data_IF_249465067102
#
_entry.id   IF_249465067102
#
_cell.length_a   1.000
_cell.length_b   1.000
_cell.length_c   1.000
_cell.angle_alpha   90.00
_cell.angle_beta   90.00
_cell.angle_gamma   90.00
#
_symmetry.space_group_name_H-M   'P 1'
#
loop_
_entity.id
_entity.type
_entity.pdbx_description
1 polymer ?
2 water ?
#
# COMPACT_ATOMS: atom_id res chain seq x y z
N UNK A 2 -17.07 12.13 -22.30
CA UNK A 2 -17.39 11.41 -21.08
C UNK A 2 -17.50 9.90 -21.34
N UNK A 3 -16.35 9.24 -21.37
CA UNK A 3 -16.31 7.84 -21.77
C UNK A 3 -16.79 6.92 -20.65
N UNK A 4 -17.39 5.81 -21.07
CA UNK A 4 -17.77 4.73 -20.16
C UNK A 4 -16.59 3.82 -19.92
N UNK A 5 -16.48 3.32 -18.71
CA UNK A 5 -15.51 2.28 -18.46
C UNK A 5 -16.23 0.98 -18.79
N UNK A 6 -15.70 0.23 -19.73
CA UNK A 6 -16.42 -0.93 -20.23
C UNK A 6 -15.58 -2.14 -19.95
N UNK A 7 -16.30 -3.23 -19.73
CA UNK A 7 -15.79 -4.53 -19.37
C UNK A 7 -15.98 -5.44 -20.56
N UNK A 8 -14.89 -6.04 -21.02
CA UNK A 8 -14.98 -7.06 -22.05
C UNK A 8 -14.12 -8.23 -21.65
N UNK A 9 -14.57 -9.42 -22.01
CA UNK A 9 -13.79 -10.61 -21.78
C UNK A 9 -12.67 -10.67 -22.81
N UNK A 10 -11.53 -11.19 -22.40
CA UNK A 10 -10.41 -11.34 -23.30
C UNK A 10 -10.83 -12.20 -24.49
N UNK A 11 -10.53 -11.78 -25.73
CA UNK A 11 -10.99 -12.54 -26.91
C UNK A 11 -10.10 -13.71 -27.30
N UNK A 12 -9.10 -14.04 -26.49
CA UNK A 12 -8.25 -15.21 -26.69
C UNK A 12 -7.87 -15.75 -25.32
N UNK A 13 -7.33 -16.97 -25.31
CA UNK A 13 -6.91 -17.60 -24.06
C UNK A 13 -5.60 -17.01 -23.56
N UNK A 14 -5.48 -16.91 -22.24
CA UNK A 14 -4.18 -16.62 -21.64
C UNK A 14 -3.34 -17.88 -21.60
N UNK A 15 -2.02 -17.71 -21.44
CA UNK A 15 -1.15 -18.86 -21.28
C UNK A 15 -1.39 -19.54 -19.94
N UNK A 16 -1.60 -18.76 -18.87
CA UNK A 16 -1.77 -19.33 -17.54
C UNK A 16 -3.24 -19.70 -17.27
N UNK A 17 -3.42 -20.77 -16.50
CA UNK A 17 -4.77 -21.24 -16.14
C UNK A 17 -5.51 -20.20 -15.30
N UNK A 18 -4.84 -19.65 -14.30
CA UNK A 18 -5.39 -18.55 -13.49
C UNK A 18 -4.41 -17.41 -13.59
N UNK A 19 -4.56 -16.52 -14.58
CA UNK A 19 -3.55 -15.49 -14.78
C UNK A 19 -3.51 -14.51 -13.63
N UNK A 20 -2.31 -14.06 -13.31
CA UNK A 20 -2.17 -13.03 -12.31
C UNK A 20 -2.46 -11.67 -12.94
N UNK A 21 -2.52 -10.66 -12.08
CA UNK A 21 -2.88 -9.31 -12.51
C UNK A 21 -1.98 -8.81 -13.62
N UNK A 22 -0.66 -9.01 -13.49
CA UNK A 22 0.25 -8.50 -14.50
C UNK A 22 0.00 -9.14 -15.87
N UNK A 23 -0.24 -10.45 -15.88
CA UNK A 23 -0.54 -11.14 -17.14
C UNK A 23 -1.84 -10.63 -17.74
N UNK A 24 -2.86 -10.43 -16.91
CA UNK A 24 -4.12 -9.92 -17.43
C UNK A 24 -3.96 -8.50 -17.97
N UNK A 25 -3.18 -7.66 -17.31
CA UNK A 25 -2.95 -6.31 -17.82
C UNK A 25 -2.28 -6.38 -19.19
N UNK A 26 -1.24 -7.21 -19.31
CA UNK A 26 -0.55 -7.34 -20.60
C UNK A 26 -1.50 -7.80 -21.70
N UNK A 27 -2.26 -8.88 -21.44
CA UNK A 27 -3.12 -9.43 -22.49
C UNK A 27 -4.31 -8.53 -22.80
N UNK A 28 -4.90 -7.90 -21.78
CA UNK A 28 -5.96 -6.93 -22.02
C UNK A 28 -5.47 -5.79 -22.89
N UNK A 29 -4.25 -5.31 -22.62
CA UNK A 29 -3.69 -4.24 -23.44
C UNK A 29 -3.46 -4.73 -24.87
N UNK A 30 -2.94 -5.95 -25.03
CA UNK A 30 -2.78 -6.53 -26.36
C UNK A 30 -4.12 -6.58 -27.10
N UNK A 31 -5.18 -6.97 -26.40
CA UNK A 31 -6.47 -7.19 -27.06
C UNK A 31 -7.17 -5.88 -27.40
N UNK A 32 -7.12 -4.89 -26.52
CA UNK A 32 -8.07 -3.79 -26.60
C UNK A 32 -7.45 -2.40 -26.68
N UNK A 33 -6.21 -2.20 -26.24
CA UNK A 33 -5.63 -0.86 -26.21
C UNK A 33 -4.31 -0.80 -26.96
N UNK A 34 -4.17 -1.62 -28.01
CA UNK A 34 -2.96 -1.63 -28.85
C UNK A 34 -1.69 -1.84 -28.04
N UNK A 35 -1.77 -2.64 -26.99
CA UNK A 35 -0.61 -2.91 -26.16
C UNK A 35 -0.24 -1.82 -25.18
N UNK A 36 -1.07 -0.78 -25.04
CA UNK A 36 -0.83 0.31 -24.09
C UNK A 36 -1.41 -0.11 -22.75
N UNK A 37 -0.55 -0.54 -21.83
CA UNK A 37 -1.05 -0.99 -20.53
C UNK A 37 -1.61 0.15 -19.70
N UNK A 38 -1.18 1.39 -19.95
CA UNK A 38 -1.67 2.52 -19.18
C UNK A 38 -3.16 2.75 -19.41
N UNK A 39 -3.68 2.32 -20.56
CA UNK A 39 -5.11 2.48 -20.84
C UNK A 39 -5.96 1.37 -20.23
N UNK A 40 -5.35 0.33 -19.66
CA UNK A 40 -6.08 -0.72 -18.98
C UNK A 40 -6.33 -0.24 -17.55
N UNK A 41 -7.60 0.02 -17.22
CA UNK A 41 -7.94 0.58 -15.93
C UNK A 41 -8.22 -0.49 -14.89
N UNK A 42 -8.71 -1.65 -15.30
CA UNK A 42 -8.95 -2.70 -14.31
C UNK A 42 -8.87 -4.05 -14.99
N UNK A 43 -8.58 -5.09 -14.21
CA UNK A 43 -8.57 -6.46 -14.72
C UNK A 43 -9.14 -7.38 -13.66
N UNK A 44 -9.61 -8.54 -14.11
CA UNK A 44 -10.11 -9.59 -13.23
C UNK A 44 -9.71 -10.94 -13.79
N UNK A 45 -9.04 -11.75 -12.98
CA UNK A 45 -8.57 -13.04 -13.45
C UNK A 45 -9.71 -14.04 -13.57
N UNK A 46 -9.66 -14.86 -14.62
CA UNK A 46 -10.67 -15.88 -14.91
C UNK A 46 -9.93 -17.15 -15.35
N UNK A 47 -10.69 -18.11 -15.84
CA UNK A 47 -10.14 -19.40 -16.27
C UNK A 47 -9.54 -19.27 -17.66
N UNK A 48 -8.21 -19.29 -17.74
CA UNK A 48 -7.50 -19.08 -19.00
C UNK A 48 -8.00 -17.82 -19.70
N UNK A 49 -8.40 -16.82 -18.92
CA UNK A 49 -8.99 -15.62 -19.49
C UNK A 49 -8.94 -14.53 -18.44
N UNK A 50 -9.33 -13.33 -18.87
CA UNK A 50 -9.45 -12.17 -18.00
C UNK A 50 -10.69 -11.38 -18.43
N UNK A 51 -11.21 -10.60 -17.49
CA UNK A 51 -12.06 -9.48 -17.82
C UNK A 51 -11.22 -8.22 -17.79
N UNK A 52 -11.46 -7.34 -18.77
CA UNK A 52 -10.66 -6.15 -18.99
C UNK A 52 -11.57 -4.93 -18.90
N UNK A 53 -11.15 -3.92 -18.16
CA UNK A 53 -11.85 -2.65 -18.05
C UNK A 53 -11.00 -1.57 -18.66
N UNK A 54 -11.53 -0.96 -19.72
CA UNK A 54 -10.87 0.14 -20.42
C UNK A 54 -11.95 1.12 -20.87
N UNK A 55 -11.55 2.35 -21.20
CA UNK A 55 -12.49 3.40 -21.52
C UNK A 55 -12.92 3.39 -22.99
N UNK A 56 -14.22 3.58 -23.21
CA UNK A 56 -14.78 3.72 -24.56
C UNK A 56 -15.92 4.73 -24.59
N UNK B 1 3.47 -2.48 -26.33
CA UNK B 1 3.99 -3.14 -27.50
C UNK B 1 3.29 -4.45 -27.84
N UNK B 2 3.93 -5.27 -28.68
CA UNK B 2 3.41 -6.58 -29.04
C UNK B 2 4.05 -7.70 -28.23
N UNK B 3 4.85 -7.36 -27.23
CA UNK B 3 5.48 -8.38 -26.41
C UNK B 3 4.45 -9.08 -25.53
N UNK B 4 4.65 -10.37 -25.32
CA UNK B 4 3.88 -11.16 -24.36
C UNK B 4 4.56 -11.15 -23.01
N UNK B 5 3.76 -11.20 -21.96
CA UNK B 5 4.33 -11.42 -20.64
C UNK B 5 4.36 -12.93 -20.48
N UNK B 6 5.55 -13.50 -20.33
CA UNK B 6 5.70 -14.94 -20.33
C UNK B 6 6.18 -15.34 -18.94
N UNK B 7 5.75 -16.55 -18.56
CA UNK B 7 5.98 -17.15 -17.26
C UNK B 7 6.95 -18.31 -17.46
N UNK B 8 8.06 -18.28 -16.74
CA UNK B 8 9.04 -19.34 -16.82
C UNK B 8 9.46 -19.76 -15.42
N UNK B 9 9.71 -21.04 -15.25
CA UNK B 9 10.27 -21.49 -13.99
C UNK B 9 11.75 -21.18 -13.97
N UNK B 10 12.25 -20.84 -12.78
CA UNK B 10 13.67 -20.60 -12.62
C UNK B 10 14.42 -21.87 -13.03
N UNK B 11 15.47 -21.77 -13.85
CA UNK B 11 16.18 -22.96 -14.31
C UNK B 11 17.19 -23.53 -13.33
N UNK B 12 17.22 -23.01 -12.11
CA UNK B 12 18.06 -23.54 -11.04
C UNK B 12 17.33 -23.35 -9.72
N UNK B 13 17.85 -24.00 -8.68
CA UNK B 13 17.26 -23.89 -7.35
C UNK B 13 17.60 -22.55 -6.72
N UNK B 14 16.67 -22.04 -5.92
CA UNK B 14 17.02 -20.90 -5.07
C UNK B 14 17.79 -21.39 -3.85
N UNK B 15 18.52 -20.46 -3.21
CA UNK B 15 19.20 -20.80 -1.98
C UNK B 15 18.20 -21.05 -0.84
N UNK B 16 17.11 -20.28 -0.79
CA UNK B 16 16.13 -20.43 0.27
C UNK B 16 15.03 -21.43 -0.10
N UNK B 17 14.56 -22.17 0.91
CA UNK B 17 13.48 -23.14 0.69
C UNK B 17 12.19 -22.45 0.26
N UNK B 18 11.83 -21.36 0.92
CA UNK B 18 10.68 -20.55 0.53
C UNK B 18 11.22 -19.15 0.24
N UNK B 19 11.61 -18.87 -0.99
CA UNK B 19 12.22 -17.56 -1.27
C UNK B 19 11.22 -16.42 -1.16
N UNK B 20 11.71 -15.29 -0.68
CA UNK B 20 10.89 -14.10 -0.65
C UNK B 20 10.90 -13.41 -2.01
N UNK B 21 10.04 -12.40 -2.14
CA UNK B 21 9.90 -11.72 -3.41
C UNK B 21 11.23 -11.14 -3.89
N UNK B 22 12.01 -10.56 -2.98
CA UNK B 22 13.29 -9.96 -3.39
C UNK B 22 14.23 -11.03 -3.92
N UNK B 23 14.29 -12.19 -3.27
CA UNK B 23 15.12 -13.29 -3.74
C UNK B 23 14.69 -13.76 -5.12
N UNK B 24 13.37 -13.89 -5.33
CA UNK B 24 12.88 -14.34 -6.62
C UNK B 24 13.15 -13.30 -7.71
N UNK B 25 12.99 -12.01 -7.41
CA UNK B 25 13.30 -10.99 -8.41
C UNK B 25 14.78 -11.06 -8.80
N UNK B 26 15.65 -11.18 -7.79
CA UNK B 26 17.09 -11.27 -8.07
C UNK B 26 17.40 -12.48 -8.95
N UNK B 27 16.90 -13.66 -8.57
CA UNK B 27 17.24 -14.88 -9.30
C UNK B 27 16.58 -14.90 -10.68
N UNK B 28 15.35 -14.42 -10.78
CA UNK B 28 14.68 -14.33 -12.07
C UNK B 28 15.45 -13.41 -13.02
N UNK B 29 15.91 -12.27 -12.51
CA UNK B 29 16.69 -11.35 -13.33
C UNK B 29 18.00 -11.98 -13.76
N UNK B 30 18.68 -12.66 -12.84
CA UNK B 30 19.90 -13.39 -13.20
C UNK B 30 19.64 -14.41 -14.31
N UNK B 31 18.53 -15.13 -14.22
CA UNK B 31 18.28 -16.22 -15.15
C UNK B 31 17.86 -15.70 -16.52
N UNK B 32 17.05 -14.65 -16.58
CA UNK B 32 16.33 -14.35 -17.81
C UNK B 32 16.54 -12.95 -18.37
N UNK B 33 16.93 -11.97 -17.57
CA UNK B 33 17.04 -10.60 -18.07
C UNK B 33 18.42 -10.01 -17.83
N UNK B 34 19.46 -10.84 -17.82
CA UNK B 34 20.84 -10.39 -17.66
C UNK B 34 20.99 -9.50 -16.42
N UNK B 35 20.28 -9.86 -15.37
CA UNK B 35 20.35 -9.13 -14.12
C UNK B 35 19.57 -7.84 -14.06
N UNK B 36 18.76 -7.51 -15.06
CA UNK B 36 17.94 -6.30 -15.03
C UNK B 36 16.67 -6.60 -14.25
N UNK B 37 16.61 -6.18 -13.00
CA UNK B 37 15.45 -6.48 -12.17
C UNK B 37 14.21 -5.71 -12.62
N UNK B 38 14.39 -4.55 -13.27
CA UNK B 38 13.24 -3.78 -13.71
C UNK B 38 12.48 -4.50 -14.81
N UNK B 39 13.14 -5.40 -15.54
CA UNK B 39 12.46 -6.16 -16.59
C UNK B 39 11.70 -7.36 -16.03
N UNK B 40 11.88 -7.69 -14.76
CA UNK B 40 11.09 -8.74 -14.13
C UNK B 40 9.80 -8.09 -13.67
N UNK B 41 8.70 -8.43 -14.33
CA UNK B 41 7.43 -7.78 -14.05
C UNK B 41 6.64 -8.48 -12.95
N UNK B 42 6.85 -9.78 -12.77
CA UNK B 42 6.16 -10.47 -11.68
C UNK B 42 6.99 -11.67 -11.25
N UNK B 43 6.78 -12.11 -10.00
CA UNK B 43 7.42 -13.32 -9.48
C UNK B 43 6.44 -14.05 -8.58
N UNK B 44 6.68 -15.36 -8.42
CA UNK B 44 5.90 -16.17 -7.51
C UNK B 44 6.80 -17.19 -6.83
N UNK B 45 6.78 -17.21 -5.50
CA UNK B 45 7.65 -18.10 -4.75
C UNK B 45 7.13 -19.54 -4.80
N UNK B 46 8.05 -20.50 -4.91
CA UNK B 46 7.72 -21.91 -4.89
C UNK B 46 8.78 -22.64 -4.08
N UNK B 47 8.64 -23.95 -4.00
CA UNK B 47 9.51 -24.76 -3.16
C UNK B 47 10.90 -24.79 -3.80
N UNK B 48 11.85 -24.09 -3.17
CA UNK B 48 13.21 -23.91 -3.70
C UNK B 48 13.19 -23.39 -5.13
N UNK B 49 12.20 -22.56 -5.47
CA UNK B 49 12.13 -22.13 -6.86
C UNK B 49 11.29 -20.86 -6.95
N UNK B 50 11.22 -20.31 -8.15
CA UNK B 50 10.36 -19.18 -8.46
C UNK B 50 9.75 -19.38 -9.84
N UNK B 51 8.60 -18.76 -10.03
CA UNK B 51 8.09 -18.45 -11.35
C UNK B 51 8.40 -16.99 -11.65
N UNK B 52 8.82 -16.72 -12.88
CA UNK B 52 9.30 -15.42 -13.34
C UNK B 52 8.44 -14.95 -14.50
N UNK B 53 7.96 -13.71 -14.44
CA UNK B 53 7.20 -13.10 -15.53
C UNK B 53 7.97 -11.92 -16.08
N UNK B 54 8.32 -12.02 -17.36
CA UNK B 54 9.03 -10.95 -18.08
C UNK B 54 8.53 -10.91 -19.52
N UNK B 55 8.83 -9.81 -20.20
CA UNK B 55 8.32 -9.59 -21.56
C UNK B 55 9.22 -10.21 -22.62
N UNK B 56 8.59 -10.85 -23.61
CA UNK B 56 9.30 -11.44 -24.74
C UNK B 56 8.49 -11.33 -26.03
N UNK C 1 27.26 -11.35 -15.72
CA UNK C 1 26.64 -11.89 -14.53
C UNK C 1 26.17 -10.83 -13.56
N UNK C 2 25.38 -11.24 -12.57
CA UNK C 2 24.85 -10.34 -11.56
C UNK C 2 25.17 -10.88 -10.17
N UNK C 3 25.01 -10.01 -9.18
CA UNK C 3 25.23 -10.41 -7.80
C UNK C 3 24.08 -11.30 -7.31
N UNK C 4 24.40 -12.16 -6.34
CA UNK C 4 23.40 -12.96 -5.65
C UNK C 4 22.84 -12.17 -4.46
N UNK C 5 21.56 -12.33 -4.20
CA UNK C 5 21.01 -11.80 -2.96
C UNK C 5 21.18 -12.94 -1.95
N UNK C 6 21.87 -12.68 -0.85
CA UNK C 6 22.22 -13.75 0.06
C UNK C 6 21.57 -13.43 1.39
N UNK C 7 21.21 -14.51 2.07
CA UNK C 7 20.47 -14.50 3.32
C UNK C 7 21.36 -15.00 4.44
N UNK C 8 21.52 -14.19 5.48
CA UNK C 8 22.26 -14.62 6.65
C UNK C 8 21.48 -14.28 7.90
N UNK C 9 21.54 -15.16 8.89
CA UNK C 9 20.92 -14.82 10.15
C UNK C 9 21.87 -13.92 10.94
N UNK C 10 21.27 -13.02 11.71
CA UNK C 10 22.05 -12.09 12.53
C UNK C 10 22.95 -12.88 13.49
N UNK C 11 24.26 -12.53 13.54
CA UNK C 11 25.19 -13.26 14.40
C UNK C 11 25.21 -12.81 15.86
N UNK C 12 24.28 -11.94 16.26
CA UNK C 12 24.13 -11.54 17.64
C UNK C 12 22.66 -11.31 17.91
N UNK C 13 22.31 -11.17 19.19
CA UNK C 13 20.91 -10.95 19.57
C UNK C 13 20.50 -9.51 19.32
N UNK C 14 19.24 -9.31 18.93
CA UNK C 14 18.67 -7.97 18.95
C UNK C 14 18.24 -7.62 20.38
N UNK C 15 18.06 -6.33 20.61
CA UNK C 15 17.55 -5.90 21.91
C UNK C 15 16.07 -6.29 22.08
N UNK C 16 15.28 -6.19 21.02
CA UNK C 16 13.85 -6.48 21.07
C UNK C 16 13.54 -7.94 20.82
N UNK C 17 12.45 -8.42 21.45
CA UNK C 17 12.01 -9.80 21.26
C UNK C 17 11.64 -10.06 19.79
N UNK C 18 10.86 -9.16 19.19
CA UNK C 18 10.63 -9.17 17.74
C UNK C 18 11.10 -7.84 17.22
N UNK C 19 12.29 -7.74 16.67
CA UNK C 19 12.74 -6.44 16.16
C UNK C 19 11.85 -5.99 15.01
N UNK C 20 11.67 -4.68 14.93
CA UNK C 20 10.90 -4.09 13.85
C UNK C 20 11.77 -4.01 12.60
N UNK C 21 11.15 -3.66 11.47
CA UNK C 21 11.89 -3.64 10.22
C UNK C 21 13.08 -2.68 10.33
N UNK C 22 12.88 -1.53 10.98
CA UNK C 22 13.98 -0.59 11.15
C UNK C 22 15.09 -1.16 12.01
N UNK C 23 14.74 -1.85 13.11
CA UNK C 23 15.77 -2.46 13.94
C UNK C 23 16.55 -3.51 13.16
N UNK C 24 15.85 -4.34 12.39
CA UNK C 24 16.54 -5.37 11.63
C UNK C 24 17.42 -4.77 10.55
N UNK C 25 16.97 -3.69 9.88
CA UNK C 25 17.82 -3.05 8.88
C UNK C 25 19.09 -2.55 9.54
N UNK C 26 18.95 -1.87 10.69
CA UNK C 26 20.08 -1.35 11.45
C UNK C 26 21.06 -2.45 11.85
N UNK C 27 20.54 -3.49 12.50
CA UNK C 27 21.41 -4.53 13.04
C UNK C 27 22.03 -5.38 11.93
N UNK C 28 21.28 -5.67 10.87
CA UNK C 28 21.82 -6.37 9.72
C UNK C 28 22.97 -5.58 9.10
N UNK C 29 22.80 -4.26 8.98
CA UNK C 29 23.89 -3.44 8.46
C UNK C 29 25.10 -3.48 9.39
N UNK C 30 24.86 -3.40 10.70
CA UNK C 30 25.96 -3.52 11.65
C UNK C 30 26.71 -4.83 11.48
N UNK C 31 25.97 -5.92 11.30
CA UNK C 31 26.57 -7.24 11.28
C UNK C 31 27.31 -7.53 9.99
N UNK C 32 26.78 -7.10 8.85
CA UNK C 32 27.23 -7.66 7.58
C UNK C 32 27.70 -6.63 6.56
N UNK C 33 27.28 -5.37 6.65
CA UNK C 33 27.59 -4.39 5.62
C UNK C 33 28.29 -3.16 6.17
N UNK C 34 29.12 -3.32 7.21
CA UNK C 34 29.91 -2.23 7.78
C UNK C 34 29.03 -1.06 8.21
N UNK C 35 27.83 -1.39 8.69
CA UNK C 35 26.90 -0.36 9.09
C UNK C 35 26.22 0.35 7.94
N UNK C 36 26.44 -0.09 6.70
CA UNK C 36 25.87 0.54 5.52
C UNK C 36 24.45 0.00 5.35
N UNK C 37 23.46 0.79 5.76
CA UNK C 37 22.08 0.37 5.65
C UNK C 37 21.59 0.33 4.21
N UNK C 38 22.23 1.09 3.31
CA UNK C 38 21.80 1.11 1.92
C UNK C 38 21.99 -0.24 1.25
N UNK C 39 22.96 -1.03 1.72
CA UNK C 39 23.23 -2.33 1.13
C UNK C 39 22.31 -3.44 1.65
N UNK C 40 21.49 -3.17 2.66
CA UNK C 40 20.55 -4.17 3.16
C UNK C 40 19.30 -4.10 2.31
N UNK C 41 19.08 -5.14 1.49
CA UNK C 41 17.94 -5.15 0.56
C UNK C 41 16.69 -5.76 1.16
N UNK C 42 16.81 -6.66 2.13
CA UNK C 42 15.60 -7.23 2.73
C UNK C 42 15.89 -7.68 4.15
N UNK C 43 14.85 -7.74 4.98
CA UNK C 43 14.97 -8.23 6.34
C UNK C 43 13.73 -9.03 6.70
N UNK C 44 13.89 -9.88 7.70
CA UNK C 44 12.78 -10.66 8.27
C UNK C 44 12.97 -10.79 9.77
N UNK C 45 11.95 -10.43 10.54
CA UNK C 45 12.05 -10.46 11.99
C UNK C 45 11.95 -11.89 12.52
N UNK C 46 12.72 -12.17 13.57
CA UNK C 46 12.73 -13.47 14.23
C UNK C 46 12.78 -13.22 15.73
N UNK C 47 12.97 -14.30 16.49
CA UNK C 47 13.02 -14.23 17.95
C UNK C 47 14.37 -13.69 18.40
N UNK C 48 14.40 -12.45 18.88
CA UNK C 48 15.64 -11.77 19.25
C UNK C 48 16.67 -11.86 18.13
N UNK C 49 16.21 -11.84 16.88
CA UNK C 49 17.12 -11.99 15.75
C UNK C 49 16.46 -11.49 14.48
N UNK C 50 17.25 -11.49 13.40
CA UNK C 50 16.75 -11.14 12.08
C UNK C 50 17.40 -12.05 11.07
N UNK C 51 16.72 -12.20 9.94
CA UNK C 51 17.36 -12.63 8.71
C UNK C 51 17.62 -11.39 7.86
N UNK C 52 18.79 -11.37 7.24
CA UNK C 52 19.31 -10.23 6.50
C UNK C 52 19.58 -10.66 5.07
N UNK C 53 19.10 -9.86 4.10
CA UNK C 53 19.35 -10.09 2.69
C UNK C 53 20.12 -8.92 2.12
N UNK C 54 21.31 -9.21 1.59
CA UNK C 54 22.11 -8.19 0.94
C UNK C 54 22.83 -8.82 -0.26
N UNK C 55 23.34 -7.98 -1.16
CA UNK C 55 23.94 -8.48 -2.39
C UNK C 55 25.40 -8.86 -2.19
N UNK C 56 25.80 -9.95 -2.83
CA UNK C 56 27.20 -10.40 -2.85
C UNK C 56 27.51 -11.09 -4.17
N UNK D 3 21.73 8.62 12.39
CA UNK D 3 22.45 7.45 11.93
C UNK D 3 22.06 6.23 12.74
N UNK D 4 22.39 6.27 14.03
CA UNK D 4 22.07 5.18 14.95
C UNK D 4 20.66 5.26 15.50
N UNK D 5 19.95 4.15 15.46
CA UNK D 5 18.59 4.00 15.97
C UNK D 5 18.55 3.33 17.35
N UNK D 6 17.60 3.78 18.19
CA UNK D 6 17.43 3.24 19.54
C UNK D 6 15.94 3.14 19.87
N UNK D 7 15.60 2.17 20.71
CA UNK D 7 14.25 1.88 21.19
C UNK D 7 14.10 2.22 22.67
N UNK D 8 13.09 3.03 22.98
CA UNK D 8 12.75 3.36 24.36
C UNK D 8 11.24 3.33 24.57
N UNK D 9 10.82 2.95 25.76
CA UNK D 9 9.41 3.07 26.12
C UNK D 9 9.08 4.52 26.48
N UNK D 10 7.87 4.94 26.16
CA UNK D 10 7.42 6.27 26.54
C UNK D 10 7.50 6.41 28.05
N UNK D 11 8.13 7.48 28.57
CA UNK D 11 8.27 7.64 30.02
C UNK D 11 7.06 8.26 30.72
N UNK D 12 5.95 8.47 30.01
CA UNK D 12 4.71 8.96 30.60
C UNK D 12 3.54 8.34 29.86
N UNK D 13 2.35 8.47 30.42
CA UNK D 13 1.14 7.91 29.82
C UNK D 13 0.66 8.75 28.63
N UNK D 14 0.11 8.07 27.63
CA UNK D 14 -0.58 8.76 26.54
C UNK D 14 -1.98 9.18 26.96
N UNK D 15 -2.54 10.14 26.23
CA UNK D 15 -3.92 10.52 26.50
C UNK D 15 -4.87 9.41 26.08
N UNK D 16 -4.60 8.77 24.95
CA UNK D 16 -5.47 7.72 24.43
C UNK D 16 -5.09 6.36 24.99
N UNK D 17 -6.12 5.52 25.17
CA UNK D 17 -5.87 4.15 25.63
C UNK D 17 -5.04 3.40 24.60
N UNK D 18 -5.37 3.54 23.31
CA UNK D 18 -4.57 3.01 22.22
C UNK D 18 -4.19 4.13 21.26
N UNK D 19 -3.02 4.75 21.45
CA UNK D 19 -2.63 5.85 20.57
C UNK D 19 -2.37 5.36 19.17
N UNK D 20 -2.76 6.17 18.20
CA UNK D 20 -2.45 5.90 16.81
C UNK D 20 -1.06 6.47 16.49
N UNK D 21 -0.58 6.19 15.28
CA UNK D 21 0.81 6.50 14.92
C UNK D 21 1.16 7.96 15.14
N UNK D 22 0.29 8.88 14.73
CA UNK D 22 0.59 10.31 14.87
C UNK D 22 0.72 10.69 16.34
N UNK D 23 -0.14 10.14 17.19
CA UNK D 23 -0.08 10.41 18.63
C UNK D 23 1.24 9.93 19.21
N UNK D 24 1.67 8.73 18.84
CA UNK D 24 2.93 8.21 19.35
C UNK D 24 4.12 9.00 18.81
N UNK D 25 4.08 9.42 17.55
CA UNK D 25 5.17 10.24 17.01
C UNK D 25 5.27 11.55 17.80
N UNK D 26 4.12 12.19 18.05
CA UNK D 26 4.09 13.42 18.82
C UNK D 26 4.69 13.20 20.21
N UNK D 27 4.21 12.18 20.92
CA UNK D 27 4.65 12.00 22.30
C UNK D 27 6.11 11.53 22.37
N UNK D 28 6.53 10.67 21.45
CA UNK D 28 7.92 10.25 21.38
C UNK D 28 8.84 11.42 21.13
N UNK D 29 8.47 12.31 20.21
CA UNK D 29 9.30 13.49 19.96
C UNK D 29 9.34 14.39 21.18
N UNK D 30 8.19 14.59 21.82
CA UNK D 30 8.15 15.37 23.05
C UNK D 30 9.06 14.77 24.11
N UNK D 31 9.09 13.45 24.21
CA UNK D 31 9.87 12.78 25.25
C UNK D 31 11.36 12.77 24.95
N UNK D 32 11.76 12.57 23.68
CA UNK D 32 13.13 12.19 23.38
C UNK D 32 13.86 13.10 22.40
N UNK D 33 13.18 13.87 21.56
CA UNK D 33 13.86 14.67 20.54
C UNK D 33 13.50 16.14 20.65
N UNK D 34 13.21 16.62 21.85
CA UNK D 34 12.89 18.03 22.09
C UNK D 34 11.74 18.49 21.19
N UNK D 35 10.79 17.60 20.95
CA UNK D 35 9.66 17.94 20.11
C UNK D 35 9.92 17.92 18.63
N UNK D 36 11.09 17.44 18.21
CA UNK D 36 11.42 17.36 16.78
C UNK D 36 10.82 16.07 16.24
N UNK D 37 9.69 16.19 15.54
CA UNK D 37 9.03 15.00 15.02
C UNK D 37 9.82 14.34 13.91
N UNK D 38 10.64 15.12 13.19
CA UNK D 38 11.42 14.56 12.09
C UNK D 38 12.47 13.57 12.57
N UNK D 39 12.92 13.69 13.82
CA UNK D 39 13.93 12.77 14.34
C UNK D 39 13.35 11.45 14.86
N UNK D 40 12.03 11.30 14.92
CA UNK D 40 11.39 10.05 15.32
C UNK D 40 11.27 9.15 14.10
N UNK D 41 12.00 8.03 14.13
CA UNK D 41 12.09 7.12 12.99
C UNK D 41 11.04 6.00 13.00
N UNK D 42 10.61 5.54 14.18
CA UNK D 42 9.57 4.50 14.23
C UNK D 42 8.81 4.61 15.54
N UNK D 43 7.59 4.10 15.56
CA UNK D 43 6.78 4.04 16.77
C UNK D 43 5.98 2.74 16.80
N UNK D 44 5.55 2.37 17.99
CA UNK D 44 4.68 1.22 18.19
C UNK D 44 3.68 1.51 19.29
N UNK D 45 2.40 1.34 18.99
CA UNK D 45 1.33 1.64 19.94
C UNK D 45 1.24 0.56 21.03
N UNK D 46 0.95 0.99 22.26
CA UNK D 46 0.77 0.08 23.38
C UNK D 46 -0.40 0.57 24.22
N UNK D 47 -0.61 -0.08 25.35
CA UNK D 47 -1.70 0.26 26.27
C UNK D 47 -1.31 1.52 27.03
N UNK D 48 -1.97 2.63 26.71
CA UNK D 48 -1.63 3.94 27.28
C UNK D 48 -0.16 4.29 27.15
N UNK D 49 0.50 3.82 26.07
CA UNK D 49 1.93 4.06 25.95
C UNK D 49 2.36 3.87 24.51
N UNK D 50 3.64 4.15 24.26
CA UNK D 50 4.28 3.93 22.97
C UNK D 50 5.68 3.40 23.19
N UNK D 51 6.17 2.69 22.17
CA UNK D 51 7.59 2.47 21.96
C UNK D 51 8.08 3.43 20.90
N UNK D 52 9.26 4.00 21.12
CA UNK D 52 9.84 5.03 20.28
C UNK D 52 11.19 4.55 19.76
N UNK D 53 11.39 4.66 18.46
CA UNK D 53 12.68 4.41 17.82
C UNK D 53 13.15 5.72 17.22
N UNK D 54 14.28 6.23 17.69
CA UNK D 54 14.79 7.51 17.26
C UNK D 54 16.30 7.46 17.14
N UNK D 55 16.85 8.47 16.47
CA UNK D 55 18.28 8.52 16.19
C UNK D 55 19.05 9.08 17.38
N UNK E 2 4.30 18.47 12.71
CA UNK E 2 4.70 19.86 12.76
C UNK E 2 4.21 20.63 13.99
N UNK E 3 2.99 21.15 13.90
CA UNK E 3 2.35 21.88 15.00
C UNK E 3 1.88 20.88 16.06
N UNK E 4 1.09 21.35 17.03
CA UNK E 4 0.58 20.47 18.06
C UNK E 4 -0.56 19.63 17.48
N UNK E 5 -0.50 18.33 17.75
CA UNK E 5 -1.52 17.37 17.32
C UNK E 5 -2.50 17.12 18.46
N UNK E 6 -3.79 17.28 18.17
CA UNK E 6 -4.84 17.15 19.18
C UNK E 6 -5.88 16.15 18.69
N UNK E 7 -6.43 15.36 19.62
CA UNK E 7 -7.46 14.37 19.35
C UNK E 7 -8.76 14.83 20.01
N UNK E 8 -9.81 15.00 19.22
CA UNK E 8 -11.11 15.41 19.74
C UNK E 8 -12.21 14.63 19.03
N UNK E 9 -13.31 14.37 19.74
CA UNK E 9 -14.45 13.80 19.06
C UNK E 9 -15.21 14.90 18.33
N UNK E 10 -15.82 14.54 17.20
CA UNK E 10 -16.60 15.49 16.42
C UNK E 10 -17.70 16.10 17.28
N UNK E 11 -17.86 17.44 17.29
CA UNK E 11 -18.85 18.08 18.14
C UNK E 11 -20.26 18.16 17.55
N UNK E 12 -20.50 17.54 16.41
CA UNK E 12 -21.83 17.47 15.83
C UNK E 12 -21.96 16.13 15.12
N UNK E 13 -23.19 15.79 14.75
CA UNK E 13 -23.46 14.52 14.07
C UNK E 13 -23.06 14.58 12.60
N UNK E 14 -22.55 13.46 12.09
CA UNK E 14 -22.35 13.28 10.66
C UNK E 14 -23.66 12.92 9.98
N UNK E 15 -23.71 13.10 8.66
CA UNK E 15 -24.87 12.66 7.90
C UNK E 15 -24.96 11.14 7.87
N UNK E 16 -23.84 10.46 7.73
CA UNK E 16 -23.81 9.00 7.62
C UNK E 16 -23.77 8.34 8.99
N UNK E 17 -24.42 7.18 9.09
CA UNK E 17 -24.46 6.43 10.35
C UNK E 17 -23.06 5.98 10.75
N UNK E 18 -22.31 5.41 9.81
CA UNK E 18 -20.90 5.10 10.02
C UNK E 18 -20.13 5.80 8.91
N UNK E 19 -19.66 7.03 9.15
CA UNK E 19 -19.00 7.79 8.09
C UNK E 19 -17.69 7.15 7.67
N UNK E 20 -17.40 7.26 6.38
CA UNK E 20 -16.13 6.78 5.88
C UNK E 20 -15.05 7.83 6.11
N UNK E 21 -13.81 7.45 5.81
CA UNK E 21 -12.66 8.30 6.11
C UNK E 21 -12.78 9.68 5.48
N UNK E 22 -13.20 9.76 4.20
CA UNK E 22 -13.28 11.06 3.54
C UNK E 22 -14.32 11.96 4.20
N UNK E 23 -15.46 11.39 4.59
CA UNK E 23 -16.48 12.16 5.29
C UNK E 23 -15.97 12.67 6.63
N UNK E 24 -15.26 11.81 7.36
CA UNK E 24 -14.70 12.25 8.63
C UNK E 24 -13.64 13.34 8.44
N UNK E 25 -12.82 13.23 7.40
CA UNK E 25 -11.82 14.27 7.15
C UNK E 25 -12.52 15.61 6.90
N UNK E 26 -13.54 15.61 6.04
CA UNK E 26 -14.28 16.84 5.78
C UNK E 26 -14.91 17.41 7.05
N UNK E 27 -15.63 16.59 7.81
CA UNK E 27 -16.34 17.12 8.97
C UNK E 27 -15.36 17.52 10.09
N UNK E 28 -14.31 16.74 10.28
CA UNK E 28 -13.27 17.10 11.26
C UNK E 28 -12.64 18.44 10.90
N UNK E 29 -12.36 18.67 9.61
CA UNK E 29 -11.80 19.95 9.21
C UNK E 29 -12.80 21.09 9.44
N UNK E 30 -14.07 20.85 9.10
CA UNK E 30 -15.11 21.84 9.38
C UNK E 30 -15.16 22.18 10.87
N UNK E 31 -15.01 21.18 11.73
CA UNK E 31 -15.15 21.40 13.16
C UNK E 31 -13.93 22.10 13.75
N UNK E 32 -12.73 21.74 13.29
CA UNK E 32 -11.52 22.06 14.03
C UNK E 32 -10.44 22.82 13.26
N UNK E 33 -10.41 22.79 11.94
CA UNK E 33 -9.32 23.45 11.22
C UNK E 33 -9.84 24.44 10.18
N UNK E 34 -11.00 25.04 10.44
CA UNK E 34 -11.60 26.03 9.54
C UNK E 34 -11.77 25.49 8.13
N UNK E 35 -12.06 24.20 8.02
CA UNK E 35 -12.25 23.53 6.74
C UNK E 35 -10.99 23.16 5.99
N UNK E 36 -9.81 23.33 6.60
CA UNK E 36 -8.55 22.94 5.98
C UNK E 36 -8.33 21.46 6.23
N UNK E 37 -8.62 20.63 5.21
CA UNK E 37 -8.48 19.18 5.36
C UNK E 37 -7.02 18.74 5.50
N UNK E 38 -6.08 19.55 4.98
CA UNK E 38 -4.67 19.16 5.05
C UNK E 38 -4.18 19.10 6.49
N UNK E 39 -4.82 19.85 7.39
CA UNK E 39 -4.45 19.85 8.79
C UNK E 39 -5.08 18.72 9.58
N UNK E 40 -5.95 17.92 8.96
CA UNK E 40 -6.51 16.74 9.59
C UNK E 40 -5.52 15.60 9.37
N UNK E 41 -4.88 15.15 10.44
CA UNK E 41 -3.86 14.12 10.29
C UNK E 41 -4.40 12.71 10.44
N UNK E 42 -5.48 12.50 11.19
CA UNK E 42 -6.04 11.16 11.30
C UNK E 42 -7.52 11.26 11.65
N UNK E 43 -8.28 10.20 11.33
CA UNK E 43 -9.69 10.14 11.67
C UNK E 43 -10.06 8.71 12.07
N UNK E 44 -11.18 8.58 12.77
CA UNK E 44 -11.72 7.27 13.12
C UNK E 44 -13.24 7.35 13.08
N UNK E 45 -13.86 6.43 12.36
CA UNK E 45 -15.31 6.43 12.22
C UNK E 45 -15.99 5.98 13.50
N UNK E 46 -17.11 6.61 13.83
CA UNK E 46 -17.89 6.27 15.01
C UNK E 46 -19.37 6.33 14.63
N UNK E 47 -20.24 6.22 15.63
CA UNK E 47 -21.68 6.23 15.40
C UNK E 47 -22.14 7.67 15.15
N UNK E 48 -22.50 7.96 13.90
CA UNK E 48 -22.88 9.31 13.47
C UNK E 48 -21.85 10.34 13.93
N UNK E 49 -20.58 9.95 13.99
CA UNK E 49 -19.55 10.82 14.54
C UNK E 49 -18.17 10.34 14.06
N UNK E 50 -17.16 11.11 14.43
CA UNK E 50 -15.78 10.79 14.15
C UNK E 50 -14.94 11.17 15.36
N UNK E 51 -13.78 10.52 15.48
CA UNK E 51 -12.67 11.07 16.23
C UNK E 51 -11.72 11.71 15.22
N UNK E 52 -11.18 12.88 15.60
CA UNK E 52 -10.38 13.73 14.74
C UNK E 52 -9.03 13.95 15.37
N UNK E 53 -7.97 13.78 14.58
CA UNK E 53 -6.60 14.11 14.97
C UNK E 53 -6.18 15.23 14.04
N UNK E 54 -5.95 16.42 14.58
CA UNK E 54 -5.67 17.58 13.75
C UNK E 54 -4.58 18.45 14.36
N UNK E 55 -3.97 19.25 13.49
CA UNK E 55 -2.91 20.17 13.87
C UNK E 55 -3.54 21.52 14.24
N UNK E 56 -3.26 21.99 15.45
CA UNK E 56 -3.85 23.24 15.92
C UNK E 56 -2.86 24.40 15.83
N UNK F 3 -12.77 21.50 -1.93
CA UNK F 3 -14.14 21.96 -2.00
C UNK F 3 -15.05 21.16 -1.06
N UNK F 4 -16.36 21.39 -1.19
CA UNK F 4 -17.34 20.73 -0.34
C UNK F 4 -17.50 19.26 -0.73
N UNK F 5 -17.58 18.38 0.25
CA UNK F 5 -17.80 16.96 -0.01
C UNK F 5 -19.28 16.64 0.11
N UNK F 6 -19.85 16.03 -0.94
CA UNK F 6 -21.27 15.72 -1.01
C UNK F 6 -21.40 14.23 -1.30
N UNK F 7 -22.38 13.59 -0.68
CA UNK F 7 -22.64 12.16 -0.84
C UNK F 7 -23.96 11.98 -1.57
N UNK F 8 -23.91 11.27 -2.69
CA UNK F 8 -25.13 10.99 -3.44
C UNK F 8 -25.09 9.57 -3.96
N UNK F 9 -26.27 8.97 -4.08
CA UNK F 9 -26.39 7.70 -4.78
C UNK F 9 -26.30 7.96 -6.27
N UNK F 10 -25.72 7.01 -7.00
CA UNK F 10 -25.67 7.13 -8.44
C UNK F 10 -27.09 7.25 -9.00
N UNK F 11 -27.36 8.22 -9.87
CA UNK F 11 -28.73 8.43 -10.36
C UNK F 11 -29.12 7.54 -11.53
N UNK F 12 -28.27 6.58 -11.90
CA UNK F 12 -28.58 5.60 -12.94
C UNK F 12 -27.93 4.29 -12.53
N UNK F 13 -28.32 3.22 -13.20
CA UNK F 13 -27.78 1.90 -12.92
C UNK F 13 -26.39 1.75 -13.53
N UNK F 14 -25.54 1.00 -12.83
CA UNK F 14 -24.27 0.58 -13.40
C UNK F 14 -24.48 -0.59 -14.36
N UNK F 15 -23.51 -0.78 -15.25
CA UNK F 15 -23.55 -1.94 -16.13
C UNK F 15 -23.32 -3.23 -15.35
N UNK F 16 -22.41 -3.20 -14.37
CA UNK F 16 -22.09 -4.41 -13.63
C UNK F 16 -23.04 -4.61 -12.45
N UNK F 17 -23.31 -5.89 -12.15
CA UNK F 17 -24.18 -6.23 -11.03
C UNK F 17 -23.60 -5.76 -9.71
N UNK F 18 -22.32 -6.02 -9.48
CA UNK F 18 -21.62 -5.44 -8.35
C UNK F 18 -20.40 -4.72 -8.91
N UNK F 19 -20.50 -3.43 -9.15
CA UNK F 19 -19.41 -2.71 -9.81
C UNK F 19 -18.16 -2.66 -8.95
N UNK F 20 -17.02 -2.71 -9.63
CA UNK F 20 -15.77 -2.56 -8.92
C UNK F 20 -15.48 -1.08 -8.72
N UNK F 21 -14.45 -0.80 -7.90
CA UNK F 21 -14.15 0.58 -7.53
C UNK F 21 -13.90 1.46 -8.75
N UNK F 22 -13.18 0.94 -9.74
CA UNK F 22 -12.88 1.74 -10.93
C UNK F 22 -14.16 2.10 -11.68
N UNK F 23 -15.09 1.15 -11.78
CA UNK F 23 -16.36 1.39 -12.44
C UNK F 23 -17.16 2.47 -11.71
N UNK F 24 -17.20 2.39 -10.39
CA UNK F 24 -17.92 3.39 -9.61
C UNK F 24 -17.27 4.76 -9.72
N UNK F 25 -15.94 4.83 -9.74
CA UNK F 25 -15.31 6.13 -9.92
C UNK F 25 -15.70 6.74 -11.26
N UNK F 26 -15.63 5.94 -12.32
CA UNK F 26 -16.01 6.43 -13.64
C UNK F 26 -17.47 6.91 -13.66
N UNK F 27 -18.39 6.09 -13.15
CA UNK F 27 -19.80 6.44 -13.21
C UNK F 27 -20.14 7.62 -12.30
N UNK F 28 -19.55 7.66 -11.10
CA UNK F 28 -19.74 8.81 -10.22
C UNK F 28 -19.25 10.10 -10.86
N UNK F 29 -18.10 10.04 -11.54
CA UNK F 29 -17.60 11.23 -12.22
C UNK F 29 -18.54 11.64 -13.36
N UNK F 30 -19.01 10.66 -14.14
CA UNK F 30 -20.00 10.97 -15.18
C UNK F 30 -21.23 11.64 -14.60
N UNK F 31 -21.70 11.17 -13.45
CA UNK F 31 -22.96 11.67 -12.90
C UNK F 31 -22.79 13.05 -12.27
N UNK F 32 -21.67 13.30 -11.58
CA UNK F 32 -21.62 14.43 -10.65
C UNK F 32 -20.49 15.42 -10.89
N UNK F 33 -19.39 15.04 -11.55
CA UNK F 33 -18.27 15.95 -11.70
C UNK F 33 -17.86 16.12 -13.16
N UNK F 34 -18.81 16.00 -14.07
CA UNK F 34 -18.56 16.18 -15.51
C UNK F 34 -17.41 15.31 -15.99
N UNK F 35 -17.32 14.09 -15.44
CA UNK F 35 -16.28 13.16 -15.82
C UNK F 35 -14.92 13.40 -15.20
N UNK F 36 -14.80 14.31 -14.24
CA UNK F 36 -13.51 14.55 -13.57
C UNK F 36 -13.37 13.57 -12.41
N UNK F 37 -12.57 12.53 -12.62
CA UNK F 37 -12.40 11.50 -11.60
C UNK F 37 -11.63 12.02 -10.38
N UNK F 38 -10.81 13.07 -10.53
CA UNK F 38 -10.06 13.53 -9.37
C UNK F 38 -10.96 14.12 -8.31
N UNK F 39 -12.10 14.66 -8.71
CA UNK F 39 -13.01 15.26 -7.74
C UNK F 39 -13.86 14.21 -7.05
N UNK F 40 -13.78 12.96 -7.50
CA UNK F 40 -14.43 11.85 -6.82
C UNK F 40 -13.48 11.42 -5.69
N UNK F 41 -13.86 11.74 -4.45
CA UNK F 41 -12.99 11.41 -3.33
C UNK F 41 -13.27 10.04 -2.75
N UNK F 42 -14.49 9.53 -2.90
CA UNK F 42 -14.77 8.20 -2.38
C UNK F 42 -15.90 7.57 -3.17
N UNK F 43 -15.92 6.24 -3.19
CA UNK F 43 -17.01 5.48 -3.80
C UNK F 43 -17.28 4.25 -2.94
N UNK F 44 -18.49 3.71 -3.09
CA UNK F 44 -18.88 2.47 -2.43
C UNK F 44 -19.79 1.68 -3.37
N UNK F 45 -19.44 0.43 -3.63
CA UNK F 45 -20.19 -0.40 -4.56
C UNK F 45 -21.50 -0.86 -3.94
N UNK F 46 -22.55 -0.91 -4.75
CA UNK F 46 -23.85 -1.42 -4.33
C UNK F 46 -24.43 -2.24 -5.47
N UNK F 47 -25.63 -2.76 -5.24
CA UNK F 47 -26.28 -3.62 -6.23
C UNK F 47 -26.71 -2.79 -7.41
N UNK F 48 -26.01 -2.98 -8.54
CA UNK F 48 -26.21 -2.19 -9.74
C UNK F 48 -26.15 -0.70 -9.45
N UNK F 49 -25.32 -0.29 -8.49
CA UNK F 49 -25.29 1.12 -8.14
C UNK F 49 -23.99 1.43 -7.40
N UNK F 50 -23.81 2.71 -7.11
CA UNK F 50 -22.70 3.18 -6.30
C UNK F 50 -23.20 4.29 -5.38
N UNK F 51 -22.51 4.46 -4.27
CA UNK F 51 -22.52 5.72 -3.55
C UNK F 51 -21.27 6.50 -3.93
N UNK F 52 -21.44 7.80 -4.12
CA UNK F 52 -20.42 8.69 -4.62
C UNK F 52 -20.20 9.80 -3.62
N UNK F 53 -18.93 10.04 -3.27
CA UNK F 53 -18.54 11.17 -2.44
C UNK F 53 -17.65 12.03 -3.32
N UNK F 54 -18.10 13.25 -3.61
CA UNK F 54 -17.37 14.11 -4.53
C UNK F 54 -17.35 15.55 -4.05
N UNK F 55 -16.36 16.29 -4.55
CA UNK F 55 -16.18 17.69 -4.18
C UNK F 55 -16.90 18.59 -5.18
N UNK F 56 -17.62 19.57 -4.65
CA UNK F 56 -18.36 20.56 -5.43
C UNK F 56 -18.34 21.91 -4.71
#
# INVERSE_FOLDING_TARGET
GSADLIKKKLPFRTRSKFPRKSECVQDCAKAFTNGNKDKIKDVKSEFFSCYCWYEA
GSADLIKKKLPFRTRSKFPRKSECVQDCAKAFTNGNKDKIKDVKSEFFSCYCWYEA
GSADLIKKKLPFRTRSKFPRKSECVQDCAKAFTNGNKDKIKDVKSEFFSCYCWYEA
GSADLIKKKLPFRTRSKFPRKSECVQDCAKAFTNGNKDKIKDVKSEFFSCYCWYEA
GSADLIKKKLPFRTRSKFPRKSECVQDCAKAFTNGNKDKIKDVKSEFFSCYCWYEA
GSADLIKKKLPFRTRSKFPRKSECVQDCAKAFTNGNKDKIKDVKSEFFSCYCWYEA
#
